data_IF_368881649740
#
_entry.id   IF_368881649740
#
_cell.length_a   1.000
_cell.length_b   1.000
_cell.length_c   1.000
_cell.angle_alpha   90.00
_cell.angle_beta   90.00
_cell.angle_gamma   90.00
#
_symmetry.space_group_name_H-M   'P 1'
#
loop_
_entity.id
_entity.type
_entity.pdbx_description
1 polymer ?
#
# COMPACT_ATOMS: atom_id res chain seq x y z
N UNK A 1 -9.29 4.65 -10.16
CA UNK A 1 -8.11 5.12 -10.52
C UNK A 1 -8.33 3.55 -11.84
N UNK A 2 -7.22 3.84 -12.49
CA UNK A 2 -7.02 3.04 -13.94
C UNK A 2 -5.55 2.49 -13.81
N UNK A 3 -5.08 1.47 -14.09
CA UNK A 3 -3.99 1.23 -14.48
C UNK A 3 -4.05 1.24 -15.99
N UNK A 4 -2.41 1.36 -16.24
CA UNK A 4 -2.10 0.99 -17.74
C UNK A 4 -1.44 -0.28 -17.86
N UNK A 5 -1.83 -1.60 -18.09
CA UNK A 5 -1.18 -3.09 -18.27
C UNK A 5 -1.10 -3.17 -19.94
N UNK A 6 0.65 -3.19 -20.19
CA UNK A 6 0.93 -3.63 -21.31
C UNK A 6 1.34 -5.21 -21.28
N UNK A 7 0.36 -5.61 -22.56
CA UNK A 7 0.54 -7.06 -23.09
C UNK A 7 2.01 -7.94 -23.10
N UNK A 8 1.97 -8.66 -22.06
CA UNK A 8 3.34 -9.26 -21.76
C UNK A 8 3.32 -10.48 -22.78
N UNK A 9 2.07 -11.14 -23.04
CA UNK A 9 2.27 -12.12 -24.43
C UNK A 9 2.64 -11.54 -25.77
N UNK A 10 2.49 -10.54 -25.65
CA UNK A 10 3.34 -9.56 -27.41
C UNK A 10 5.03 -10.19 -27.16
N UNK A 11 5.65 -9.49 -25.73
CA UNK A 11 6.59 -9.54 -26.06
C UNK A 11 6.99 -10.98 -25.82
N UNK A 12 6.21 -12.01 -25.86
CA UNK A 12 6.52 -13.16 -25.43
C UNK A 12 6.75 -14.07 -26.91
N UNK A 13 5.60 -13.80 -27.82
CA UNK A 13 5.14 -14.49 -28.90
C UNK A 13 5.88 -13.29 -30.15
N UNK A 14 6.12 -11.93 -29.90
CA UNK A 14 6.62 -11.19 -31.23
C UNK A 14 7.68 -10.69 -30.96
N UNK A 15 8.66 -10.58 -29.63
CA UNK A 15 9.65 -9.85 -29.18
C UNK A 15 9.53 -8.57 -29.09
N UNK A 16 8.52 -7.92 -28.97
CA UNK A 16 8.44 -6.77 -28.87
C UNK A 16 6.79 -6.45 -27.95
N UNK A 17 6.99 -5.49 -26.77
CA UNK A 17 5.76 -5.33 -26.06
C UNK A 17 5.04 -4.57 -27.07
N UNK A 18 3.54 -4.15 -26.60
CA UNK A 18 2.15 -3.60 -27.38
C UNK A 18 2.86 -2.33 -27.25
N UNK A 19 2.58 -1.46 -28.13
CA UNK A 19 2.55 0.15 -28.08
C UNK A 19 2.16 0.49 -27.24
N UNK A 20 0.54 0.09 -27.02
CA UNK A 20 -0.14 0.28 -26.85
C UNK A 20 -0.87 -0.43 -25.25
N UNK A 21 -1.15 0.50 -23.86
CA UNK A 21 -1.60 -0.18 -22.93
C UNK A 21 -2.77 0.04 -23.08
N UNK A 22 -3.55 -1.48 -22.09
CA UNK A 22 -5.06 -1.51 -21.90
C UNK A 22 -5.50 -0.94 -20.51
N UNK A 23 -6.09 -0.45 -20.86
CA UNK A 23 -6.97 0.60 -19.74
C UNK A 23 -7.60 0.13 -18.78
N UNK A 24 -6.83 -0.33 -17.25
CA UNK A 24 -8.05 -1.50 -16.58
C UNK A 24 -8.94 -0.85 -15.12
N UNK A 25 -9.79 -1.10 -14.58
CA UNK A 25 -9.91 -1.03 -13.44
C UNK A 25 -9.11 -1.59 -12.27
N UNK A 26 -8.58 -0.39 -11.15
CA UNK A 26 -8.23 -1.07 -10.00
C UNK A 26 -9.45 -2.13 -9.57
N UNK A 27 -8.58 -3.82 -9.30
CA UNK A 27 -9.00 -4.65 -8.77
C UNK A 27 -8.84 -4.85 -6.99
N UNK A 28 -9.78 -5.31 -6.52
CA UNK A 28 -9.25 -5.58 -5.08
C UNK A 28 -8.52 -6.67 -4.71
N UNK A 29 -8.54 -7.66 -5.47
CA UNK A 29 -7.27 -8.99 -5.75
C UNK A 29 -5.87 -8.64 -6.11
N UNK A 30 -5.76 -7.10 -6.86
CA UNK A 30 -4.97 -7.63 -8.20
C UNK A 30 -4.54 -8.26 -8.87
N UNK A 31 -5.47 -8.93 -9.36
CA UNK A 31 -5.73 -9.01 -10.64
C UNK A 31 -6.51 -8.73 -11.75
N UNK A 32 -5.88 -8.72 -12.88
CA UNK A 32 -6.10 -8.25 -13.91
C UNK A 32 -6.89 -8.96 -15.48
N UNK A 33 -7.83 -9.31 -15.88
CA UNK A 33 -8.07 -10.28 -16.94
C UNK A 33 -7.69 -9.01 -17.72
N UNK A 34 -7.32 -8.95 -19.14
CA UNK A 34 -7.39 -8.11 -20.90
C UNK A 34 -7.30 -9.25 -21.24
N UNK A 35 -7.81 -8.48 -22.39
CA UNK A 35 -7.73 -8.97 -24.43
C UNK A 35 -6.94 -7.56 -25.07
N UNK A 36 -5.58 -8.19 -25.11
CA UNK A 36 -4.96 -7.24 -25.74
C UNK A 36 -5.72 -6.68 -27.39
N UNK A 37 -5.17 -5.84 -28.35
CA UNK A 37 -5.98 -5.67 -29.65
C UNK A 37 -5.22 -6.30 -30.20
N UNK A 38 -4.27 -7.25 -30.29
CA UNK A 38 -3.53 -8.40 -31.14
C UNK A 38 -4.61 -9.84 -30.75
N UNK A 39 -5.73 -9.35 -29.58
CA UNK A 39 -6.31 -10.61 -29.40
C UNK A 39 -5.43 -11.71 -28.77
N UNK A 40 -4.97 -11.18 -27.69
CA UNK A 40 -4.27 -12.58 -26.35
C UNK A 40 -4.65 -12.21 -25.29
N UNK A 41 -5.48 -12.97 -25.30
CA UNK A 41 -6.03 -13.37 -23.53
C UNK A 41 -4.67 -13.28 -22.35
N UNK A 42 -4.53 -12.73 -21.59
CA UNK A 42 -3.73 -12.78 -20.42
C UNK A 42 -4.53 -12.26 -19.31
N UNK A 43 -4.06 -12.91 -18.12
CA UNK A 43 -4.15 -12.45 -16.57
C UNK A 43 -2.56 -12.20 -15.90
N UNK A 44 -2.82 -10.67 -15.39
CA UNK A 44 -1.72 -9.74 -15.07
C UNK A 44 -1.89 -9.92 -13.28
N UNK A 45 -1.00 -10.25 -12.48
CA UNK A 45 -1.02 -9.77 -10.84
C UNK A 45 -0.35 -8.50 -10.71
N UNK A 46 -0.52 -7.55 -10.54
CA UNK A 46 0.89 -6.71 -9.52
C UNK A 46 1.37 -7.36 -8.34
N UNK A 47 2.57 -7.08 -8.05
CA UNK A 47 3.39 -7.58 -6.92
C UNK A 47 3.12 -6.08 -5.82
N UNK A 48 2.96 -5.31 -5.92
CA UNK A 48 2.18 -4.23 -5.02
C UNK A 48 1.12 -4.71 -3.95
N UNK A 49 1.70 -4.44 -2.61
CA UNK A 49 0.50 -4.94 -1.49
C UNK A 49 -0.29 -3.81 -1.49
N UNK A 50 -1.59 -4.49 -0.87
CA UNK A 50 -2.41 -3.09 -0.99
C UNK A 50 -2.61 -2.39 0.00
N UNK A 51 -1.45 -2.21 0.78
CA UNK A 51 -1.19 -0.23 1.63
C UNK A 51 -0.54 -0.20 0.93
N UNK A 52 0.55 0.00 -0.07
CA UNK A 52 1.23 0.53 -1.29
C UNK A 52 0.15 0.99 -2.02
N UNK A 53 -0.98 0.12 -2.75
CA UNK A 53 -1.73 1.18 -3.68
C UNK A 53 -2.74 1.87 -3.08
N UNK A 54 -3.32 1.82 -1.56
CA UNK A 54 -4.05 2.64 -0.95
C UNK A 54 -3.12 4.25 -0.46
N UNK A 55 -2.02 3.81 0.07
CA UNK A 55 -1.46 5.20 -0.04
C UNK A 55 -1.12 6.21 -1.28
N UNK A 56 -0.70 5.07 -2.35
CA UNK A 56 -0.56 6.02 -3.61
C UNK A 56 -2.03 6.79 -4.47
N UNK A 57 -3.17 5.89 -3.47
CA UNK A 57 -4.60 6.25 -3.88
C UNK A 57 -4.51 7.89 -3.11
N UNK A 58 -4.36 7.71 -1.97
CA UNK A 58 -4.43 8.62 -1.15
C UNK A 58 -3.54 10.02 -1.72
N UNK A 59 -2.51 9.83 -2.21
CA UNK A 59 -1.81 10.86 -2.96
C UNK A 59 -1.87 11.38 -4.11
N UNK A 60 -2.67 10.37 -4.83
CA UNK A 60 -3.51 10.90 -5.97
C UNK A 60 -4.63 11.78 -5.75
N UNK A 61 -5.51 11.43 -4.66
CA UNK A 61 -6.68 11.76 -4.22
C UNK A 61 -6.41 13.42 -3.56
N UNK A 62 -4.85 13.80 -2.82
CA UNK A 62 -3.84 14.96 -2.83
C UNK A 62 -4.23 16.13 -4.16
N UNK A 63 -3.64 15.29 -5.39
CA UNK A 63 -3.30 15.95 -6.48
C UNK A 63 -4.31 16.16 -7.05
N UNK A 64 -5.24 15.84 -6.61
CA UNK A 64 -6.87 15.90 -7.61
C UNK A 64 -7.50 16.91 -6.46
N UNK A 65 -6.87 17.57 -5.42
CA UNK A 65 -7.93 18.21 -4.72
C UNK A 65 -9.11 17.14 -3.94
N UNK A 66 -8.79 16.26 -3.42
CA UNK A 66 -10.02 15.52 -2.88
C UNK A 66 -9.43 15.27 -1.57
N UNK A 67 -9.48 16.26 -0.43
CA UNK A 67 -8.51 16.11 0.52
C UNK A 67 -8.97 15.09 1.54
N UNK A 68 -10.36 14.48 2.12
CA UNK A 68 -10.88 13.97 2.32
C UNK A 68 -11.01 12.28 2.07
N UNK A 69 -10.63 12.38 0.61
CA UNK A 69 -10.15 10.99 0.40
C UNK A 69 -9.05 10.58 0.44
N UNK A 70 -7.71 11.25 0.29
CA UNK A 70 -6.88 11.28 0.66
C UNK A 70 -6.47 10.64 2.21
N UNK A 71 -7.24 11.47 3.04
CA UNK A 71 -6.78 10.83 4.58
C UNK A 71 -7.36 9.56 4.35
N UNK A 72 -8.29 9.37 4.13
CA UNK A 72 -9.47 8.10 4.01
C UNK A 72 -8.42 7.40 3.89
N UNK A 73 -7.37 6.97 2.25
CA UNK A 73 -7.03 6.24 1.54
C UNK A 73 -5.96 5.70 1.93
N UNK A 74 -5.38 6.72 3.00
CA UNK A 74 -3.85 6.67 3.72
C UNK A 74 -3.87 5.90 5.10
N UNK A 75 -4.84 6.59 6.10
CA UNK A 75 -5.74 6.16 7.17
C UNK A 75 -5.00 4.41 6.57
N UNK A 76 -5.96 3.60 5.40
CA UNK A 76 -6.81 2.49 4.81
C UNK A 76 -5.24 2.18 5.19
N UNK A 77 -4.23 2.47 4.49
CA UNK A 77 -3.12 1.92 4.22
C UNK A 77 -2.42 1.20 5.27
N UNK A 78 -2.32 2.60 6.20
CA UNK A 78 -1.95 2.00 7.94
C UNK A 78 -2.29 0.97 8.50
N UNK A 79 -3.59 0.60 8.27
CA UNK A 79 -4.62 -0.67 8.28
C UNK A 79 -3.93 -1.69 7.74
N UNK A 80 -3.87 -1.68 6.71
CA UNK A 80 -3.25 -2.55 5.52
C UNK A 80 -1.61 -2.75 5.92
N UNK A 81 -1.16 -1.90 5.76
CA UNK A 81 0.10 -2.71 6.55
C UNK A 81 0.49 -3.17 7.79
N UNK A 82 0.12 -3.37 9.36
CA UNK A 82 -0.27 -3.78 10.42
C UNK A 82 -0.57 -5.14 9.71
N UNK A 83 -1.65 -5.36 8.83
CA UNK A 83 -1.91 -6.57 8.52
C UNK A 83 -0.60 -7.59 7.68
N UNK A 84 0.17 -6.67 6.86
CA UNK A 84 1.20 -7.06 5.94
C UNK A 84 2.27 -7.51 7.48
N UNK A 85 2.56 -6.18 8.04
CA UNK A 85 3.75 -6.61 9.31
C UNK A 85 3.08 -7.92 10.27
N UNK A 86 2.07 -8.05 10.42
CA UNK A 86 2.08 -8.69 11.17
C UNK A 86 2.04 -10.29 10.16
N UNK A 87 1.66 -10.39 9.04
CA UNK A 87 1.89 -11.83 8.39
C UNK A 87 3.88 -12.00 8.10
N UNK A 88 4.19 -10.82 8.10
CA UNK A 88 5.80 -10.99 7.81
C UNK A 88 6.14 -11.28 9.59
N UNK A 89 6.55 -10.99 10.18
CA UNK A 89 6.40 -11.54 11.35
C UNK A 89 6.33 -13.45 12.14
N UNK A 90 4.73 -13.50 11.75
CA UNK A 90 3.78 -14.67 11.73
C UNK A 90 4.70 -15.76 10.66
N UNK A 91 5.19 -15.66 9.75
CA UNK A 91 6.20 -16.51 8.88
C UNK A 91 7.43 -16.57 9.40
N UNK A 92 7.80 -15.15 10.34
CA UNK A 92 9.42 -15.81 11.08
C UNK A 92 8.83 -16.60 11.92
N UNK A 93 8.06 -16.56 12.40
CA UNK A 93 7.77 -17.58 14.02
C UNK A 93 7.24 -18.93 13.30
N UNK A 94 7.25 -18.85 11.80
CA UNK A 94 6.84 -20.37 11.79
C UNK A 94 5.27 -20.80 11.22
N UNK A 95 4.54 -20.05 11.43
CA UNK A 95 3.43 -19.74 11.21
C UNK A 95 2.59 -19.48 10.18
N UNK A 96 1.87 -21.18 9.66
CA UNK A 96 1.56 -20.77 8.05
C UNK A 96 0.48 -19.86 7.38
N UNK A 97 0.41 -19.21 6.20
CA UNK A 97 -0.36 -18.33 5.45
C UNK A 97 -1.89 -19.23 6.21
N UNK A 98 -2.04 -20.44 6.22
CA UNK A 98 -3.57 -21.04 6.29
C UNK A 98 -3.65 -20.58 7.70
N UNK A 99 -2.77 -20.93 8.45
CA UNK A 99 -3.25 -20.53 9.94
C UNK A 99 -3.50 -19.02 10.45
N UNK A 100 -2.58 -18.61 10.06
CA UNK A 100 -2.49 -16.87 9.71
C UNK A 100 -3.71 -16.48 9.37
N UNK A 101 -4.61 -16.94 8.19
CA UNK A 101 -5.53 -16.17 7.19
C UNK A 101 -6.83 -16.70 8.49
N UNK A 102 -7.09 -18.12 9.07
CA UNK A 102 -7.65 -18.51 9.85
C UNK A 102 -7.89 -18.02 11.60
N UNK A 103 -6.75 -17.09 12.08
CA UNK A 103 -6.52 -16.67 13.00
C UNK A 103 -6.96 -14.45 12.93
N UNK A 104 -6.65 -14.66 11.65
CA UNK A 104 -7.02 -13.02 10.98
C UNK A 104 -8.59 -12.64 11.10
N UNK A 105 -9.47 -13.81 10.52
CA UNK A 105 -10.70 -13.79 10.82
C UNK A 105 -11.36 -12.65 11.47
N UNK A 106 -11.13 -13.21 12.59
CA UNK A 106 -12.30 -12.58 13.92
C UNK A 106 -11.52 -10.92 13.96
N UNK A 107 -9.95 -10.56 13.50
CA UNK A 107 -9.18 -9.86 14.29
C UNK A 107 -9.81 -8.44 12.91
N UNK A 108 -9.67 -9.24 11.69
CA UNK A 108 -10.46 -8.14 10.54
C UNK A 108 -11.47 -7.26 10.19
N UNK A 109 -11.89 -7.65 11.41
CA UNK A 109 -13.50 -6.70 11.36
C UNK A 109 -13.43 -4.99 11.59
N UNK A 110 -12.17 -4.76 12.75
CA UNK A 110 -12.37 -3.94 13.44
C UNK A 110 -10.82 -2.93 13.30
N UNK A 111 -10.78 -2.40 14.00
CA UNK A 111 -9.62 -1.30 12.86
C UNK A 111 -8.66 -1.55 14.44
N UNK A 112 -9.02 -1.35 15.62
CA UNK A 112 -9.00 -1.31 16.83
C UNK A 112 -7.78 -2.53 17.37
N UNK A 113 -8.64 -3.75 16.70
CA UNK A 113 -8.22 -5.57 16.65
C UNK A 113 -6.84 -5.52 15.82
N UNK A 114 -6.83 -4.91 14.61
CA UNK A 114 -6.10 -4.84 14.17
C UNK A 114 -4.46 -4.19 14.55
N UNK A 115 -5.00 -2.96 15.33
CA UNK A 115 -3.81 -2.04 15.91
C UNK A 115 -3.64 -3.25 17.13
N UNK A 116 -4.13 -3.47 17.67
CA UNK A 116 -3.86 -4.39 18.84
C UNK A 116 -2.99 -5.53 18.67
N UNK A 117 -3.51 -6.22 18.08
CA UNK A 117 -2.58 -7.24 17.42
C UNK A 117 -1.34 -6.97 17.11
N UNK A 118 -1.09 -5.66 16.37
CA UNK A 118 0.02 -5.17 15.52
C UNK A 118 0.85 -5.00 16.65
N UNK A 119 0.51 -4.12 18.15
CA UNK A 119 1.46 -4.00 19.31
C UNK A 119 1.89 -4.74 19.94
N UNK A 120 0.94 -6.31 20.15
CA UNK A 120 1.61 -7.57 20.90
C UNK A 120 2.52 -8.23 19.87
N UNK A 121 2.48 -8.09 18.73
CA UNK A 121 3.40 -8.66 17.43
C UNK A 121 4.90 -7.92 17.56
N UNK A 122 4.74 -6.56 17.84
CA UNK A 122 5.82 -5.82 17.66
C UNK A 122 6.51 -6.09 18.65
N UNK A 123 5.90 -6.20 20.12
CA UNK A 123 6.40 -5.99 21.06
C UNK A 123 7.17 -7.89 21.51
N UNK A 124 6.49 -8.73 21.44
CA UNK A 124 7.19 -9.88 21.07
C UNK A 124 8.25 -10.29 19.81
N UNK A 125 8.32 -9.43 18.90
CA UNK A 125 9.52 -9.36 17.79
C UNK A 125 10.81 -8.48 18.30
N UNK A 126 10.29 -7.21 18.71
CA UNK A 126 11.65 -6.19 19.25
C UNK A 126 11.82 -6.17 20.15
N UNK A 127 11.33 -6.91 21.54
CA UNK A 127 11.10 -6.81 23.33
C UNK A 127 11.14 -5.31 23.81
N UNK A 128 10.60 -4.45 22.71
CA UNK A 128 10.37 -3.07 23.64
C UNK A 128 8.91 -2.43 23.17
N UNK A 129 8.09 -1.90 24.02
CA UNK A 129 6.95 -1.35 23.83
C UNK A 129 6.51 -0.59 22.30
N UNK A 130 5.96 -0.68 21.50
CA UNK A 130 5.51 0.00 20.59
C UNK A 130 5.63 1.63 20.64
N UNK A 131 6.06 2.78 20.41
CA UNK A 131 6.14 3.90 20.67
C UNK A 131 4.81 4.40 19.69
N UNK A 132 3.29 4.80 20.29
CA UNK A 132 2.85 5.23 19.58
C UNK A 132 2.79 6.62 19.68
N UNK A 133 3.64 7.42 20.24
CA UNK A 133 4.07 8.77 19.73
C UNK A 133 3.77 9.48 18.67
N UNK A 134 4.04 8.83 17.89
CA UNK A 134 3.94 8.99 16.17
C UNK A 134 2.37 9.11 15.30
N UNK A 135 1.37 8.05 16.77
CA UNK A 135 0.20 8.17 15.95
C UNK A 135 -0.77 8.84 16.92
N UNK A 136 -0.18 9.58 18.07
CA UNK A 136 -0.45 10.44 18.88
C UNK A 136 -0.22 11.69 19.13
N UNK A 137 1.00 11.81 18.39
CA UNK A 137 1.49 13.17 17.98
C UNK A 137 1.02 13.96 18.13
N UNK A 138 0.68 15.44 18.52
CA UNK A 138 -0.17 16.83 17.86
C UNK A 138 0.93 17.16 17.46
N UNK A 139 -0.01 17.28 16.00
CA UNK A 139 0.69 18.08 15.08
C UNK A 139 1.30 19.53 15.62
N UNK A 140 3.00 20.11 14.76
CA UNK A 140 3.03 21.66 15.34
C UNK A 140 1.86 22.44 14.89
N UNK A 141 2.22 23.46 15.73
CA UNK A 141 1.07 24.20 15.38
C UNK A 141 1.14 24.97 14.39
N UNK A 142 2.45 25.28 13.40
CA UNK A 142 2.68 25.84 11.92
C UNK A 142 1.80 24.70 11.16
N UNK A 143 1.13 23.75 11.27
CA UNK A 143 0.10 23.21 10.23
C UNK A 143 -1.26 23.69 10.38
N UNK A 144 -1.06 24.70 11.24
CA UNK A 144 -2.70 25.66 11.21
C UNK A 144 -3.77 24.89 11.74
N UNK A 145 -3.78 23.07 12.20
CA UNK A 145 -4.97 22.65 12.90
C UNK A 145 -5.77 23.65 13.74
N UNK A 146 -6.79 24.28 13.18
CA UNK A 146 -7.63 25.04 14.55
C UNK A 146 -8.07 24.57 15.26
N UNK A 147 -7.79 22.99 15.93
CA UNK A 147 -7.83 22.03 17.49
C UNK A 147 -6.31 21.93 17.41
N UNK A 148 -6.14 21.43 18.71
CA UNK A 148 -4.91 20.37 19.03
C UNK A 148 -5.63 19.06 19.30
N UNK A 149 -5.73 18.48 17.45
CA UNK A 149 -5.86 16.91 17.31
C UNK A 149 -4.88 16.43 17.33
N UNK A 150 -4.69 14.88 18.06
CA UNK A 150 -3.85 13.98 17.79
C UNK A 150 -4.23 13.50 16.24
N UNK A 151 -3.38 13.12 16.29
CA UNK A 151 -3.56 12.21 13.97
C UNK A 151 -4.85 11.59 14.04
N UNK A 152 -4.79 10.63 15.02
CA UNK A 152 -5.88 9.78 15.78
C UNK A 152 -7.38 10.30 15.61
N UNK A 153 -7.19 11.06 15.94
CA UNK A 153 -8.22 12.52 16.64
C UNK A 153 -9.03 13.23 15.22
N UNK A 154 -7.42 13.87 14.58
CA UNK A 154 -7.75 14.13 13.05
C UNK A 154 -8.27 13.37 12.05
N UNK A 155 -7.68 12.22 11.76
CA UNK A 155 -8.09 11.38 10.75
C UNK A 155 -9.94 10.35 11.23
N UNK A 156 -10.03 10.59 13.08
CA UNK A 156 -11.77 10.61 13.23
C UNK A 156 -12.39 11.95 12.48
N UNK A 157 -11.81 12.95 12.45
CA UNK A 157 -12.80 13.80 12.57
C UNK A 157 -13.37 13.75 10.73
N UNK A 158 -12.10 13.48 10.07
CA UNK A 158 -11.90 13.39 8.69
C UNK A 158 -13.36 12.35 8.02
N UNK A 159 -12.68 10.93 9.34
CA UNK A 159 -13.51 9.71 8.40
C UNK A 159 -14.76 9.50 8.76
N UNK A 160 -15.06 10.37 10.28
CA UNK A 160 -16.45 9.59 10.80
C UNK A 160 -17.10 11.19 11.17
N UNK A 161 -16.52 12.15 11.01
CA UNK A 161 -17.48 13.15 11.37
C UNK A 161 -17.68 14.20 10.16
N UNK A 162 -17.10 14.14 9.04
CA UNK A 162 -17.48 14.60 7.69
C UNK A 162 -16.42 16.25 7.31
N UNK A 163 -15.21 16.14 8.40
CA UNK A 163 -14.41 17.16 8.42
C UNK A 163 -14.00 17.28 7.06
N UNK A 164 -13.45 18.27 6.26
CA UNK A 164 -13.12 18.57 5.24
C UNK A 164 -11.66 19.40 5.56
N UNK A 165 -10.60 18.54 5.36
CA UNK A 165 -9.02 19.56 5.54
C UNK A 165 -8.66 19.92 4.26
N UNK A 166 -7.48 21.15 5.03
CA UNK A 166 -7.27 21.67 3.83
C UNK A 166 -5.84 20.79 2.99
N UNK A 167 -5.45 21.27 2.00
CA UNK A 167 -4.39 20.23 1.09
C UNK A 167 -3.15 20.12 2.25
N UNK A 168 -2.69 21.18 2.95
CA UNK A 168 -1.48 21.39 4.11
C UNK A 168 -1.56 20.53 5.50
N UNK A 169 -3.05 20.22 5.88
CA UNK A 169 -3.44 19.18 6.65
C UNK A 169 -3.12 17.70 6.44
N UNK A 170 -3.67 17.44 4.76
CA UNK A 170 -3.66 16.51 4.34
C UNK A 170 -1.69 16.01 4.01
N UNK A 171 -0.80 17.08 3.60
CA UNK A 171 0.07 16.76 3.45
C UNK A 171 1.02 16.49 4.29
N UNK A 172 0.68 17.06 5.74
CA UNK A 172 1.19 16.83 6.80
C UNK A 172 1.09 15.13 7.63
N UNK A 173 -0.22 15.14 7.44
CA UNK A 173 -0.55 13.63 7.71
C UNK A 173 -0.16 12.65 6.64
N UNK A 174 0.14 12.77 5.38
CA UNK A 174 0.65 12.18 4.26
C UNK A 174 2.01 12.20 5.03
N UNK A 175 3.11 12.61 5.29
CA UNK A 175 4.40 12.81 5.37
C UNK A 175 4.61 11.97 6.89
N UNK A 176 3.59 12.32 7.94
CA UNK A 176 3.78 11.38 9.37
C UNK A 176 3.54 9.88 8.80
N UNK A 177 2.24 9.25 8.06
CA UNK A 177 1.97 8.17 7.10
C UNK A 177 3.23 7.52 6.65
N UNK A 178 3.52 8.49 5.76
CA UNK A 178 4.96 7.90 4.77
C UNK A 178 6.15 6.99 5.99
N UNK A 179 6.02 8.24 6.82
CA UNK A 179 7.65 8.11 7.46
C UNK A 179 7.22 7.20 8.70
N UNK A 180 6.30 6.35 8.95
CA UNK A 180 5.62 5.74 10.20
C UNK A 180 6.11 4.44 9.13
N UNK A 181 5.28 4.16 8.47
CA UNK A 181 5.26 2.56 7.39
C UNK A 181 6.59 2.74 7.11
N UNK A 182 7.16 3.76 6.25
CA UNK A 182 8.55 3.52 5.31
C UNK A 182 10.06 3.41 6.87
N UNK A 183 9.78 3.76 8.50
CA UNK A 183 10.59 3.16 9.15
C UNK A 183 10.34 2.24 9.29
N UNK A 184 9.09 1.45 9.45
CA UNK A 184 8.58 -0.14 9.82
C UNK A 184 9.22 -0.77 9.19
N UNK A 185 9.47 -0.83 7.55
CA UNK A 185 9.58 -1.10 6.61
C UNK A 185 11.31 -1.49 6.51
N UNK A 186 11.79 -0.58 6.90
CA UNK A 186 13.69 -0.80 7.73
C UNK A 186 13.75 -1.91 8.54
N UNK A 187 12.69 -1.18 9.33
CA UNK A 187 12.75 -2.71 10.70
C UNK A 187 13.27 -3.74 10.53
N UNK A 188 12.07 -4.35 9.53
CA UNK A 188 11.43 -5.34 8.74
C UNK A 188 12.42 -6.16 8.01
N UNK A 189 12.97 -4.92 6.90
CA UNK A 189 14.05 -4.95 5.70
C UNK A 189 15.25 -5.94 6.85
N UNK A 190 15.97 -4.92 8.02
CA UNK A 190 16.75 -5.19 8.42
C UNK A 190 17.01 -6.68 9.08
N UNK A 191 15.81 -7.42 9.74
CA UNK A 191 15.28 -8.61 10.37
C UNK A 191 14.84 -9.69 9.98
N UNK A 192 14.35 -9.31 8.65
CA UNK A 192 13.03 -10.05 8.01
C UNK A 192 12.75 -10.69 7.16
N UNK A 193 14.05 -9.81 6.34
CA UNK A 193 13.82 -9.68 4.37
C UNK A 193 13.42 -10.82 3.73
N UNK A 194 13.71 -12.23 4.54
CA UNK A 194 13.35 -13.28 3.36
C UNK A 194 11.82 -13.34 3.66
N UNK A 195 10.93 -13.26 4.68
CA UNK A 195 9.41 -13.27 5.03
C UNK A 195 8.97 -12.16 4.34
N UNK A 196 9.47 -11.09 4.20
CA UNK A 196 8.84 -9.93 3.37
C UNK A 196 8.44 -10.39 1.77
N UNK A 197 9.66 -11.37 1.40
CA UNK A 197 9.84 -11.28 -0.35
C UNK A 197 8.12 -12.68 0.01
N UNK A 198 8.63 -14.06 0.79
CA UNK A 198 7.20 -14.69 0.90
C UNK A 198 6.16 -13.82 0.89
N UNK A 199 5.70 -12.87 1.68
CA UNK A 199 4.58 -12.12 1.48
C UNK A 199 4.37 -11.61 0.33
N UNK A 200 5.41 -10.66 -0.10
CA UNK A 200 5.11 -9.99 -1.98
C UNK A 200 4.56 -11.15 -2.35
N UNK A 201 4.96 -12.51 -2.93
CA UNK A 201 4.91 -13.76 -3.69
C UNK A 201 4.23 -14.34 -3.13
N UNK A 202 3.08 -14.57 -2.08
CA UNK A 202 1.90 -15.16 -1.69
C UNK A 202 1.31 -14.66 -2.60
N UNK A 203 0.67 -13.50 -2.74
CA UNK A 203 -0.13 -12.63 -3.73
C UNK A 203 -0.28 -13.54 -5.10
N UNK A 204 1.16 -13.70 -5.53
CA UNK A 204 1.09 -13.99 -6.72
C UNK A 204 1.43 -15.60 -7.01
N UNK A 205 1.18 -16.46 -6.19
CA UNK A 205 0.38 -17.67 -5.84
C UNK A 205 -1.36 -18.12 -5.64
N UNK A 206 -1.54 -16.48 -5.37
CA UNK A 206 -3.00 -16.82 -5.40
C UNK A 206 -3.67 -16.50 -6.62
N UNK A 207 -2.95 -15.56 -7.26
CA UNK A 207 -3.34 -15.52 -8.69
C UNK A 207 -2.96 -16.87 -9.76
N UNK A 208 -1.78 -17.38 -9.52
CA UNK A 208 -1.42 -18.54 -9.85
C UNK A 208 -3.09 -19.73 -10.00
N UNK A 209 -3.50 -19.89 -8.38
CA UNK A 209 -4.41 -20.97 -8.80
C UNK A 209 -5.92 -19.98 -9.10
N UNK A 210 -6.10 -19.39 -9.36
CA UNK A 210 -7.32 -18.68 -10.21
C UNK A 210 -7.48 -18.56 -11.37
N UNK A 211 -6.16 -18.81 -11.90
CA UNK A 211 -6.01 -18.96 -13.52
C UNK A 211 -6.08 -20.30 -14.13
N UNK A 212 -6.70 -21.13 -13.30
CA UNK A 212 -6.92 -21.98 -13.80
C UNK A 212 -6.07 -22.67 -14.52
N UNK A 213 -4.80 -22.80 -14.30
CA UNK A 213 -3.61 -23.61 -15.54
C UNK A 213 -3.68 -22.25 -16.65
N UNK A 214 -4.32 -21.27 -16.83
CA UNK A 214 -4.18 -20.35 -17.38
C UNK A 214 -2.45 -19.22 -17.82
N UNK A 215 -2.01 -18.81 -18.74
CA UNK A 215 -1.13 -18.09 -18.60
C UNK A 215 -1.03 -16.62 -17.96
N UNK A 216 -0.48 -16.75 -17.06
CA UNK A 216 0.03 -15.68 -15.53
C UNK A 216 0.84 -14.85 -16.34
N UNK A 217 0.97 -13.40 -16.27
CA UNK A 217 1.88 -12.66 -16.11
C UNK A 217 2.04 -11.80 -14.94
N UNK A 218 3.04 -10.91 -14.22
CA UNK A 218 3.39 -10.31 -13.02
C UNK A 218 4.04 -8.95 -13.69
N UNK A 219 3.54 -8.05 -13.36
CA UNK A 219 4.20 -6.82 -13.42
C UNK A 219 4.10 -5.66 -12.08
N UNK A 220 5.33 -5.21 -11.69
CA UNK A 220 5.22 -4.15 -10.94
C UNK A 220 4.46 -2.47 -11.36
N UNK A 221 3.76 -2.05 -10.74
CA UNK A 221 4.03 -0.52 -10.84
C UNK A 221 5.03 0.47 -9.70
N UNK A 222 5.73 1.52 -10.16
CA UNK A 222 6.31 2.02 -9.26
C UNK A 222 5.28 3.11 -8.21
N UNK A 223 5.64 2.31 -6.80
CA UNK A 223 4.94 3.10 -5.55
C UNK A 223 5.85 4.20 -5.02
N UNK A 224 4.76 5.02 -4.13
CA UNK A 224 5.59 5.85 -2.94
C UNK A 224 6.01 5.05 -2.11
N UNK A 225 5.85 4.39 -1.39
CA UNK A 225 6.07 3.33 -0.43
C UNK A 225 6.06 2.04 -0.94
N UNK A 226 7.15 0.98 -0.68
CA UNK A 226 7.83 -0.03 -1.60
C UNK A 226 8.15 -1.23 -0.26
N UNK A 227 7.37 -2.41 0.01
CA UNK A 227 7.82 -3.13 1.00
C UNK A 227 9.02 -4.15 0.33
N UNK A 228 9.31 -3.85 -0.83
CA UNK A 228 10.42 -4.84 -1.79
C UNK A 228 11.54 -4.31 -2.04
N UNK A 229 11.46 -2.75 -2.83
CA UNK A 229 12.18 -1.87 -2.77
C UNK A 229 12.82 -1.23 -2.39
N UNK A 230 14.25 -1.53 -2.08
CA UNK A 230 15.70 -1.01 -1.12
C UNK A 230 16.07 0.39 -1.85
N UNK A 231 16.49 1.13 -0.19
CA UNK A 231 17.82 1.60 -0.54
C UNK A 231 17.95 2.92 -0.94
N UNK A 232 17.06 3.79 -1.07
CA UNK A 232 17.55 5.32 -1.32
C UNK A 232 16.99 5.66 0.42
N UNK A 233 17.49 6.79 0.63
CA UNK A 233 16.91 7.71 1.57
C UNK A 233 15.89 8.17 1.33
N UNK A 234 14.74 7.73 2.29
CA UNK A 234 13.89 8.29 1.68
C UNK A 234 13.40 9.51 1.93
N UNK A 235 13.17 10.40 0.52
CA UNK A 235 12.87 11.70 0.42
C UNK A 235 11.30 11.73 1.27
N UNK A 236 11.19 13.38 1.67
CA UNK A 236 9.92 13.55 2.70
C UNK A 236 9.05 13.28 1.41
N UNK A 237 7.40 12.59 2.16
CA UNK A 237 6.63 12.44 0.84
C UNK A 237 6.18 13.93 0.52
N UNK A 238 6.57 15.07 0.31
CA UNK A 238 6.64 15.99 -0.15
C UNK A 238 7.58 16.34 -1.78
N UNK A 239 8.55 15.34 -1.36
CA UNK A 239 9.78 15.03 -2.30
C UNK A 239 9.13 14.00 -3.20
N UNK A 240 8.85 12.66 -2.44
CA UNK A 240 7.81 12.09 -3.53
C UNK A 240 7.21 12.08 -3.79
N UNK A 241 6.13 13.20 -3.22
CA UNK A 241 4.84 13.19 -4.30
C UNK A 241 4.80 14.09 -5.74
N UNK A 242 5.67 15.13 -5.23
CA UNK A 242 6.45 15.68 -6.51
C UNK A 242 6.98 14.65 -7.78
N UNK A 243 8.18 13.69 -7.55
CA UNK A 243 8.48 12.52 -8.06
C UNK A 243 6.71 11.55 -8.75
N UNK A 244 6.27 11.75 -8.42
CA UNK A 244 4.81 10.80 -8.16
C UNK A 244 4.10 11.50 -9.06
N UNK A 245 3.94 12.75 -8.74
CA UNK A 245 3.14 13.41 -9.73
C UNK A 245 3.36 13.80 -11.31
N UNK A 246 5.16 13.86 -11.18
CA UNK A 246 5.56 13.46 -12.77
C UNK A 246 5.72 12.21 -13.70
N UNK A 247 5.69 11.35 -12.29
CA UNK A 247 5.51 10.32 -12.86
C UNK A 247 4.11 9.50 -13.89
N UNK A 248 3.37 9.96 -12.57
CA UNK A 248 1.48 9.57 -12.79
C UNK A 248 1.24 10.64 -14.39
N UNK A 249 1.72 11.42 -14.98
CA UNK A 249 1.50 11.91 -16.20
C UNK A 249 2.31 11.14 -17.27
N UNK A 250 2.89 10.19 -16.86
CA UNK A 250 3.38 9.46 -18.00
C UNK A 250 3.86 8.46 -18.16
N UNK A 251 3.20 7.35 -16.78
CA UNK A 251 3.08 5.79 -17.12
C UNK A 251 1.37 5.43 -16.32
N UNK A 252 1.48 4.88 -16.12
CA UNK A 252 0.57 3.83 -15.60
C UNK A 252 -0.96 4.38 -15.00
N UNK A 253 -0.87 5.62 -14.70
CA UNK A 253 -2.12 5.87 -13.86
C UNK A 253 -2.94 6.79 -14.71
N UNK A 254 -4.07 6.46 -15.29
CA UNK A 254 -4.68 7.55 -15.71
C UNK A 254 -5.84 8.14 -15.66
N UNK A 255 -6.33 8.94 -15.18
CA UNK A 255 -7.43 10.08 -14.69
C UNK A 255 -8.79 8.77 -14.77
#
# INVERSE_FOLDING_TARGET
MRLQIKCMTCLEVDGKMSDEANSVEMQDDGLYSMTCQRGHKTITAIHEQKFEILFDLGAMALLDGYPREAVTSMAAAVERFFECYIQVISLKHGISFQTLTAAWQPVSRQSERRFGAFLFIYLMENKRIFDPSIADAKPDASFGLKKRLTWTEFRNEVVHKGYIPSSKEVLAYGELIYQFIYRLIEELRATSKEYMLKVAFHHNAKAFVLSAGGRITTMSIPTLISLVLANRPAPTFGEALKGFETYRRWHSYSA
#
